data_IF_012372810744
#
_entry.id   IF_012372810744
#
_cell.length_a   1.000
_cell.length_b   1.000
_cell.length_c   1.000
_cell.angle_alpha   90.00
_cell.angle_beta   90.00
_cell.angle_gamma   90.00
#
_symmetry.space_group_name_H-M   'P 1'
#
loop_
_entity.id
_entity.type
_entity.pdbx_description
1 polymer ?
#
# COMPACT_ATOMS: atom_id res chain seq x y z
N UNK A 1 62.65 41.72 -10.52
CA UNK A 1 62.78 41.25 -12.00
C UNK A 1 63.42 40.43 -12.79
N UNK A 2 62.83 39.39 -13.65
CA UNK A 2 61.40 39.03 -14.20
C UNK A 2 60.91 37.62 -13.95
N UNK A 3 59.87 37.14 -14.50
CA UNK A 3 58.37 37.92 -14.76
C UNK A 3 57.77 36.71 -15.62
N UNK A 4 56.63 36.45 -15.09
CA UNK A 4 55.70 35.17 -15.77
C UNK A 4 55.85 34.03 -15.33
N UNK A 5 54.73 32.88 -15.77
CA UNK A 5 53.02 32.93 -16.16
C UNK A 5 52.65 31.68 -15.30
N UNK A 6 51.11 31.84 -15.00
CA UNK A 6 50.04 32.76 -15.22
C UNK A 6 49.20 31.10 -14.28
N UNK A 7 47.65 31.97 -13.69
CA UNK A 7 46.61 31.14 -13.33
C UNK A 7 45.48 31.10 -14.73
N UNK A 8 45.55 29.65 -14.11
CA UNK A 8 43.94 29.10 -14.88
C UNK A 8 43.07 28.76 -13.65
N UNK A 9 41.85 29.85 -13.41
CA UNK A 9 40.96 29.87 -12.95
C UNK A 9 39.45 29.52 -13.99
N UNK A 10 39.34 28.54 -13.83
CA UNK A 10 38.07 27.95 -14.85
C UNK A 10 36.65 28.54 -14.76
N UNK A 11 36.30 29.22 -15.57
CA UNK A 11 34.80 30.09 -15.78
C UNK A 11 33.97 28.96 -15.39
N UNK A 12 32.75 29.20 -15.09
CA UNK A 12 31.77 28.47 -15.23
C UNK A 12 30.89 28.58 -16.91
N UNK A 13 30.40 27.41 -17.77
CA UNK A 13 29.73 26.91 -18.87
C UNK A 13 28.51 28.15 -18.99
N UNK A 14 28.23 29.73 -19.91
CA UNK A 14 27.25 30.15 -19.74
C UNK A 14 25.81 29.19 -20.91
N UNK A 15 24.76 29.69 -20.00
CA UNK A 15 23.69 29.18 -20.81
C UNK A 15 23.17 29.26 -22.05
N UNK A 16 22.67 28.71 -22.89
CA UNK A 16 22.15 29.71 -24.03
C UNK A 16 21.06 30.63 -23.59
N UNK A 17 21.06 31.90 -24.64
CA UNK A 17 20.29 32.78 -24.39
C UNK A 17 18.62 31.98 -24.86
N UNK A 18 17.52 32.37 -24.35
CA UNK A 18 16.46 32.58 -24.66
C UNK A 18 15.91 33.57 -25.87
N UNK A 19 15.49 32.98 -27.34
CA UNK A 19 14.85 33.70 -28.18
C UNK A 19 15.14 32.54 -29.36
N UNK A 20 13.83 31.88 -29.25
CA UNK A 20 13.33 30.58 -30.42
C UNK A 20 12.57 29.56 -29.89
N UNK A 21 11.27 30.54 -29.57
CA UNK A 21 9.92 29.60 -29.72
C UNK A 21 9.34 30.67 -30.56
N UNK A 22 8.40 30.37 -31.37
CA UNK A 22 7.34 31.22 -32.30
C UNK A 22 6.17 31.35 -31.64
N UNK A 23 5.79 33.08 -31.79
CA UNK A 23 5.03 33.79 -30.65
C UNK A 23 3.08 33.28 -31.76
N UNK A 24 2.15 33.00 -31.00
CA UNK A 24 0.74 32.80 -31.35
C UNK A 24 0.01 31.67 -30.89
N UNK A 25 -0.99 31.70 -30.26
CA UNK A 25 -2.08 32.89 -29.98
C UNK A 25 -2.80 32.08 -29.03
N UNK A 26 -2.53 33.20 -27.55
CA UNK A 26 -3.92 32.68 -26.65
C UNK A 26 -4.38 33.93 -26.81
N UNK A 27 -6.05 33.36 -26.66
CA UNK A 27 -6.86 34.80 -26.69
C UNK A 27 -7.56 34.65 -25.46
N UNK A 28 -7.47 35.40 -24.56
CA UNK A 28 -7.90 35.25 -23.04
C UNK A 28 -8.98 35.74 -23.79
N UNK A 29 -10.27 35.17 -23.20
CA UNK A 29 -11.86 35.81 -22.79
C UNK A 29 -11.87 34.70 -21.48
N UNK A 30 -12.48 36.06 -20.75
CA UNK A 30 -13.83 35.71 -19.30
C UNK A 30 -14.60 35.40 -19.93
N UNK A 31 -15.52 34.65 -19.38
CA UNK A 31 -17.00 35.15 -18.42
C UNK A 31 -17.58 34.25 -17.56
N UNK A 32 -18.12 34.70 -17.02
CA UNK A 32 -18.24 34.31 -15.85
C UNK A 32 -19.75 32.75 -15.77
N UNK A 33 -19.67 32.45 -14.40
CA UNK A 33 -21.29 32.09 -13.50
C UNK A 33 -22.79 32.31 -14.63
N UNK A 34 -23.17 31.35 -14.77
CA UNK A 34 -24.65 31.07 -14.04
C UNK A 34 -25.32 30.14 -14.95
N UNK A 35 -25.89 29.30 -14.52
CA UNK A 35 -27.05 28.66 -14.71
C UNK A 35 -26.88 26.91 -14.74
N UNK A 36 -27.99 26.02 -13.45
CA UNK A 36 -28.90 25.25 -13.53
C UNK A 36 -28.88 23.80 -14.54
N UNK A 37 -28.60 23.18 -13.54
CA UNK A 37 -29.12 21.97 -14.14
C UNK A 37 -30.54 21.48 -13.29
N UNK A 38 -31.94 21.11 -14.01
CA UNK A 38 -33.23 20.51 -13.74
C UNK A 38 -33.11 19.12 -14.12
N UNK A 39 -33.80 18.97 -13.05
CA UNK A 39 -34.61 16.99 -13.45
C UNK A 39 -34.01 15.94 -14.16
N UNK A 40 -33.79 15.07 -12.79
CA UNK A 40 -33.78 13.51 -13.64
C UNK A 40 -35.43 13.18 -13.75
N UNK A 41 -35.56 12.49 -14.64
CA UNK A 41 -36.96 11.36 -14.70
C UNK A 41 -36.66 10.12 -15.32
N UNK A 42 -37.47 9.24 -14.55
CA UNK A 42 -37.05 7.86 -14.59
C UNK A 42 -38.06 7.39 -15.53
N UNK A 43 -38.21 6.33 -16.51
CA UNK A 43 -39.40 5.58 -17.35
C UNK A 43 -40.05 3.93 -16.20
N UNK A 44 -41.04 4.43 -16.00
CA UNK A 44 -41.44 3.18 -15.25
C UNK A 44 -42.19 1.89 -15.60
N UNK A 45 -42.37 0.59 -15.31
CA UNK A 45 -42.68 -0.75 -15.86
C UNK A 45 -44.49 -0.05 -16.34
N UNK A 46 -44.49 -1.18 -16.99
CA UNK A 46 -45.84 -1.62 -16.94
C UNK A 46 -46.17 -2.72 -16.54
N UNK A 47 -47.08 -3.53 -16.08
CA UNK A 47 -47.79 -4.55 -15.16
C UNK A 47 -49.43 -5.44 -15.81
N UNK A 48 -49.37 -6.55 -15.89
CA UNK A 48 -50.40 -7.16 -15.58
C UNK A 48 -50.52 -8.77 -17.01
N UNK A 49 -51.25 -9.76 -16.27
CA UNK A 49 -51.43 -10.83 -17.72
C UNK A 49 -51.65 -11.79 -16.60
N UNK A 50 -52.70 -12.57 -15.79
CA UNK A 50 -52.86 -13.22 -15.29
C UNK A 50 -53.01 -15.12 -16.29
N UNK A 51 -53.03 -15.88 -15.94
CA UNK A 51 -54.14 -16.95 -16.49
C UNK A 51 -53.49 -18.08 -15.26
N UNK A 52 -54.50 -18.76 -14.85
CA UNK A 52 -54.59 -20.06 -14.20
C UNK A 52 -54.50 -21.15 -15.25
N UNK A 53 -53.93 -22.33 -15.29
CA UNK A 53 -54.65 -23.76 -15.54
C UNK A 53 -54.38 -25.01 -14.52
N UNK A 54 -54.89 -25.30 -14.41
CA UNK A 54 -54.71 -26.91 -12.85
C UNK A 54 -55.04 -28.28 -14.00
N UNK A 55 -54.07 -28.91 -13.94
CA UNK A 55 -54.63 -30.54 -13.70
C UNK A 55 -53.06 -31.35 -13.83
N UNK A 56 -52.55 -31.75 -12.64
CA UNK A 56 -53.21 -33.45 -12.05
C UNK A 56 -52.85 -34.38 -13.18
N UNK A 57 -52.16 -35.86 -12.63
CA UNK A 57 -51.81 -36.44 -11.73
C UNK A 57 -51.36 -38.01 -12.47
N UNK A 58 -50.68 -38.76 -11.86
CA UNK A 58 -50.20 -40.16 -11.95
C UNK A 58 -48.95 -40.43 -13.00
N UNK A 59 -48.04 -41.25 -12.93
CA UNK A 59 -47.74 -42.54 -11.45
C UNK A 59 -46.57 -42.97 -12.00
N UNK A 60 -45.98 -43.48 -11.27
CA UNK A 60 -44.86 -44.59 -10.81
C UNK A 60 -43.83 -45.51 -12.29
N UNK A 61 -42.62 -45.72 -11.96
CA UNK A 61 -41.93 -46.57 -12.11
C UNK A 61 -40.52 -46.48 -12.57
N UNK A 62 -39.60 -46.91 -11.68
CA UNK A 62 -38.60 -47.58 -12.41
C UNK A 62 -37.22 -47.43 -13.51
N UNK A 63 -36.14 -46.98 -13.80
CA UNK A 63 -35.27 -47.31 -14.74
C UNK A 63 -33.90 -47.14 -14.23
N UNK A 64 -33.11 -47.71 -13.67
CA UNK A 64 -31.72 -47.50 -13.86
C UNK A 64 -31.10 -46.87 -15.12
N UNK A 65 -29.93 -45.83 -14.85
CA UNK A 65 -29.55 -45.05 -16.08
C UNK A 65 -28.51 -44.88 -15.66
N UNK A 66 -26.98 -45.06 -15.86
CA UNK A 66 -25.83 -44.57 -15.50
C UNK A 66 -25.17 -43.78 -15.73
N UNK A 67 -24.43 -43.66 -14.26
CA UNK A 67 -24.23 -41.47 -14.59
C UNK A 67 -23.18 -41.66 -15.58
N UNK A 68 -23.61 -40.88 -16.62
CA UNK A 68 -22.94 -40.12 -17.15
C UNK A 68 -22.29 -38.68 -16.54
N UNK A 69 -20.59 -38.63 -16.96
CA UNK A 69 -20.03 -37.89 -16.49
C UNK A 69 -20.31 -36.48 -16.86
N UNK A 70 -21.99 -35.57 -15.92
CA UNK A 70 -21.74 -34.54 -15.66
C UNK A 70 -20.11 -33.57 -15.36
N UNK A 71 -19.62 -33.41 -17.12
CA UNK A 71 -18.25 -32.05 -16.99
C UNK A 71 -18.98 -30.73 -16.70
N UNK A 72 -18.42 -30.67 -15.29
CA UNK A 72 -18.23 -29.44 -14.66
C UNK A 72 -17.44 -29.03 -15.09
N UNK A 73 -17.22 -28.21 -16.50
CA UNK A 73 -16.33 -27.38 -17.23
C UNK A 73 -16.60 -25.59 -15.72
N UNK A 74 -15.29 -26.54 -14.82
CA UNK A 74 -14.39 -25.54 -14.00
C UNK A 74 -13.96 -24.97 -15.05
N UNK A 75 -14.12 -23.46 -14.78
CA UNK A 75 -13.97 -22.89 -16.11
C UNK A 75 -12.03 -22.51 -15.27
N UNK A 76 -11.33 -23.23 -15.68
CA UNK A 76 -9.59 -23.34 -16.08
C UNK A 76 -9.34 -21.89 -15.80
N UNK A 77 -9.36 -20.62 -15.37
CA UNK A 77 -8.78 -19.69 -15.38
C UNK A 77 -6.94 -19.61 -15.48
N UNK A 78 -6.58 -19.48 -16.68
CA UNK A 78 -5.13 -20.07 -17.01
C UNK A 78 -4.51 -18.55 -16.03
N UNK A 79 -3.13 -18.87 -16.23
CA UNK A 79 -2.32 -17.88 -16.06
C UNK A 79 -2.24 -16.42 -16.61
N UNK A 80 -2.85 -16.41 -17.21
CA UNK A 80 -3.10 -15.30 -18.65
C UNK A 80 -4.18 -14.13 -18.22
N UNK A 81 -4.63 -14.21 -17.25
CA UNK A 81 -6.26 -13.35 -17.03
C UNK A 81 -5.21 -11.88 -16.39
N UNK A 82 -4.41 -12.23 -15.88
CA UNK A 82 -4.12 -10.94 -14.94
C UNK A 82 -2.75 -9.93 -16.00
N UNK A 83 -2.56 -10.71 -16.95
CA UNK A 83 -1.58 -10.06 -18.36
C UNK A 83 -2.37 -9.59 -19.48
N UNK A 84 -3.63 -10.36 -19.59
CA UNK A 84 -4.79 -9.51 -20.23
C UNK A 84 -4.87 -8.04 -19.83
N UNK A 85 -5.14 -7.70 -18.33
CA UNK A 85 -5.75 -6.50 -18.03
C UNK A 85 -4.17 -5.41 -17.63
N UNK A 86 -2.71 -6.09 -17.29
CA UNK A 86 -1.69 -5.32 -16.89
C UNK A 86 -0.82 -5.90 -17.65
N UNK A 87 0.08 -4.89 -18.39
CA UNK A 87 1.38 -4.88 -19.19
C UNK A 87 2.78 -4.62 -18.21
N UNK A 88 3.39 -5.50 -18.50
CA UNK A 88 5.00 -5.48 -17.41
C UNK A 88 5.19 -4.60 -18.10
N UNK A 89 6.32 -3.80 -17.04
CA UNK A 89 7.31 -2.90 -17.21
C UNK A 89 8.80 -3.63 -16.67
N UNK A 90 8.58 -3.59 -15.26
CA UNK A 90 10.00 -4.25 -14.79
C UNK A 90 9.70 -4.85 -13.28
N UNK A 91 10.55 -5.25 -12.55
CA UNK A 91 10.88 -5.69 -11.40
C UNK A 91 11.33 -5.02 -10.13
N UNK A 92 10.94 -4.91 -9.06
CA UNK A 92 10.77 -3.64 -8.15
C UNK A 92 10.86 -4.54 -6.77
N UNK A 93 11.44 -4.05 -5.90
CA UNK A 93 11.40 -4.77 -4.46
C UNK A 93 10.52 -2.99 -3.60
N UNK A 94 9.24 -3.20 -3.56
CA UNK A 94 8.27 -2.36 -3.27
C UNK A 94 7.60 -3.16 -2.13
N UNK A 95 8.35 -3.39 -0.72
CA UNK A 95 7.59 -4.64 0.07
C UNK A 95 8.38 -5.34 -0.39
N UNK A 96 9.30 -6.06 -0.82
CA UNK A 96 9.26 -7.74 -1.43
C UNK A 96 9.16 -7.62 -2.65
N UNK A 97 9.82 -8.25 -3.69
CA UNK A 97 9.49 -8.62 -5.12
C UNK A 97 8.31 -8.57 -5.87
N UNK A 98 8.05 -7.97 -6.46
CA UNK A 98 7.11 -7.48 -7.31
C UNK A 98 7.26 -7.32 -8.61
N UNK A 99 6.21 -7.35 -9.63
CA UNK A 99 6.65 -6.95 -11.13
C UNK A 99 5.52 -5.34 -10.90
N UNK A 100 6.15 -4.85 -11.48
CA UNK A 100 5.60 -3.16 -11.79
C UNK A 100 5.00 -3.18 -13.26
N UNK A 101 3.25 -3.01 -13.16
CA UNK A 101 2.96 -2.97 -14.75
C UNK A 101 2.15 -1.92 -14.37
N UNK A 102 1.04 -1.60 -15.74
CA UNK A 102 0.44 -0.49 -16.15
C UNK A 102 -1.08 -1.45 -16.49
N UNK A 103 -2.12 -0.60 -15.87
CA UNK A 103 -3.50 -1.34 -17.09
C UNK A 103 -3.54 -0.83 -17.97
N UNK A 104 -4.12 -1.24 -18.91
CA UNK A 104 -4.63 -1.16 -20.51
C UNK A 104 -5.45 0.28 -20.56
N UNK A 105 -6.08 1.17 -19.15
CA UNK A 105 -6.49 1.84 -19.35
C UNK A 105 -5.89 3.71 -19.56
N UNK A 106 -6.87 4.67 -20.21
CA UNK A 106 -6.04 6.04 -20.44
C UNK A 106 -5.27 6.82 -19.54
N UNK A 107 -5.62 6.10 -18.13
CA UNK A 107 -4.57 6.71 -17.48
C UNK A 107 -3.41 6.13 -16.98
N UNK A 108 -3.11 4.68 -17.32
CA UNK A 108 -1.96 3.88 -17.28
C UNK A 108 -1.59 3.51 -15.59
N UNK A 109 -1.94 3.44 -14.99
CA UNK A 109 -2.60 3.37 -13.50
C UNK A 109 -1.26 1.98 -13.18
N UNK A 110 -0.40 2.60 -12.84
CA UNK A 110 0.56 1.98 -12.70
C UNK A 110 0.66 0.64 -11.04
N UNK A 111 0.61 -0.28 -11.32
CA UNK A 111 0.00 -1.23 -10.35
C UNK A 111 1.90 -2.69 -9.57
N UNK A 112 2.09 -2.79 -8.41
CA UNK A 112 2.50 -3.97 -8.50
C UNK A 112 2.05 -5.08 -8.17
N UNK A 113 2.33 -6.15 -8.96
CA UNK A 113 2.00 -7.56 -8.75
C UNK A 113 2.81 -8.44 -8.31
N UNK A 114 2.46 -9.45 -7.27
CA UNK A 114 3.27 -10.10 -6.57
C UNK A 114 2.01 -11.56 -6.39
N UNK A 115 2.94 -12.43 -7.14
CA UNK A 115 2.91 -13.90 -7.03
C UNK A 115 2.93 -14.82 -6.35
N UNK A 116 2.27 -15.37 -5.55
CA UNK A 116 2.39 -16.32 -5.04
C UNK A 116 1.67 -17.29 -5.09
N UNK A 117 2.83 -18.72 -5.32
CA UNK A 117 2.79 -20.75 -5.72
C UNK A 117 2.24 -21.13 -4.66
N UNK A 118 0.77 -20.82 -4.46
CA UNK A 118 -0.53 -22.10 -3.91
C UNK A 118 -1.53 -21.60 -4.40
N UNK A 119 -2.27 -22.50 -3.73
CA UNK A 119 -3.66 -22.41 -4.01
C UNK A 119 -4.24 -21.71 -3.43
N UNK A 120 -5.09 -20.55 -3.37
CA UNK A 120 -5.96 -20.24 -2.09
C UNK A 120 -7.29 -20.55 -1.99
N UNK A 121 -7.26 -20.83 -0.65
CA UNK A 121 -8.98 -21.48 -0.39
C UNK A 121 -10.01 -20.57 -0.12
N UNK A 122 -11.05 -20.75 -0.56
CA UNK A 122 -12.20 -20.25 -0.99
C UNK A 122 -12.47 -18.77 0.44
N UNK A 123 -12.59 -19.26 1.89
CA UNK A 123 -11.97 -18.23 2.69
C UNK A 123 -10.79 -17.38 2.31
N UNK A 124 -9.70 -17.47 1.92
CA UNK A 124 -8.40 -16.61 1.56
C UNK A 124 -9.01 -15.89 0.53
N UNK A 125 -9.73 -16.09 -0.83
CA UNK A 125 -9.73 -15.31 -1.73
C UNK A 125 -11.07 -14.50 -1.12
N UNK A 126 -11.75 -14.70 -0.10
CA UNK A 126 -13.18 -14.05 0.54
C UNK A 126 -12.61 -12.72 1.42
N UNK A 127 -12.06 -12.66 2.05
CA UNK A 127 -10.62 -12.41 2.78
C UNK A 127 -10.39 -11.30 1.69
N UNK A 128 -9.22 -11.66 0.72
CA UNK A 128 -8.74 -10.78 0.01
C UNK A 128 -9.92 -10.21 -0.96
N UNK A 129 -10.48 -10.68 -1.30
CA UNK A 129 -11.66 -9.74 -1.92
C UNK A 129 -12.67 -8.77 -0.83
N UNK A 130 -12.73 -9.30 0.28
CA UNK A 130 -12.57 -7.91 1.09
C UNK A 130 -12.03 -7.19 1.06
N UNK A 131 -10.72 -7.15 1.46
CA UNK A 131 -9.72 -5.58 1.53
C UNK A 131 -9.80 -5.34 -0.05
N UNK A 132 -9.87 -5.89 -1.24
CA UNK A 132 -10.09 -4.85 -2.38
C UNK A 132 -11.12 -4.15 -3.11
N UNK A 133 -12.29 -4.64 -2.10
CA UNK A 133 -13.56 -3.98 -2.18
C UNK A 133 -13.76 -2.76 -1.13
N UNK A 134 -12.88 -3.13 0.41
CA UNK A 134 -13.08 -1.86 1.42
C UNK A 134 -12.19 -0.83 1.48
N UNK A 135 -10.94 -0.98 0.84
CA UNK A 135 -10.03 -0.31 0.92
C UNK A 135 -9.61 1.03 1.63
N UNK A 136 -9.24 0.01 2.91
CA UNK A 136 -8.79 0.37 3.66
C UNK A 136 -8.05 1.13 4.04
N UNK A 137 -8.09 2.70 4.59
CA UNK A 137 -7.45 3.51 4.42
C UNK A 137 -5.33 3.43 4.45
N UNK A 138 -5.38 2.64 5.84
CA UNK A 138 -4.30 2.05 6.33
C UNK A 138 -3.24 0.74 5.69
N UNK A 139 -3.53 0.36 4.91
CA UNK A 139 -3.57 -0.86 4.31
C UNK A 139 -3.10 -0.53 2.75
N UNK A 140 -1.83 -0.79 1.92
CA UNK A 140 -1.89 -0.51 0.22
C UNK A 140 -3.26 -1.57 -0.43
N UNK A 141 -3.38 -0.29 -1.02
CA UNK A 141 -5.15 -0.93 -1.94
C UNK A 141 -4.68 -1.96 -2.66
N UNK A 142 -5.45 -3.38 -1.93
CA UNK A 142 -5.09 -4.48 -3.04
C UNK A 142 -6.54 -4.15 -4.31
N UNK A 143 -5.79 -3.60 -5.91
CA UNK A 143 -6.78 -3.39 -6.54
C UNK A 143 -7.52 -4.65 -7.26
N UNK A 144 -6.94 -5.39 -7.27
CA UNK A 144 -6.94 -6.90 -7.93
C UNK A 144 -6.59 -8.36 -7.70
N UNK A 145 -7.43 -9.69 -7.82
CA UNK A 145 -7.26 -10.38 -7.25
C UNK A 145 -7.23 -11.39 -8.40
N UNK A 146 -6.52 -12.54 -8.30
CA UNK A 146 -6.07 -13.49 -9.76
C UNK A 146 -5.75 -15.18 -9.08
N UNK A 147 -6.80 -15.46 -8.39
CA UNK A 147 -6.84 -17.00 -7.88
C UNK A 147 -6.28 -17.95 -9.27
N UNK A 148 -6.22 -19.15 -9.18
CA UNK A 148 -5.56 -19.84 -10.22
C UNK A 148 -5.52 -21.22 -9.21
N UNK A 149 -5.50 -22.47 -9.83
CA UNK A 149 -5.25 -23.36 -9.35
C UNK A 149 -4.21 -23.77 -8.56
N UNK A 150 -3.06 -23.19 -8.59
CA UNK A 150 -1.56 -23.32 -8.49
C UNK A 150 -1.06 -21.98 -7.63
N UNK A 151 -1.41 -20.24 -8.29
CA UNK A 151 -1.53 -19.73 -8.01
C UNK A 151 -2.02 -18.46 -7.26
N UNK A 152 -1.69 -17.71 -7.22
CA UNK A 152 -2.42 -15.86 -6.97
C UNK A 152 -1.85 -15.10 -7.04
N UNK A 153 -2.07 -14.28 -7.81
CA UNK A 153 -1.51 -12.66 -8.62
C UNK A 153 -2.41 -11.90 -8.00
N UNK A 154 -1.49 -11.08 -7.16
CA UNK A 154 -2.35 -9.62 -6.48
C UNK A 154 -1.60 -8.70 -6.89
N UNK A 155 -2.81 -7.57 -7.29
CA UNK A 155 -2.36 -6.68 -7.77
C UNK A 155 -2.44 -5.14 -7.26
N UNK A 156 -1.63 -4.84 -6.45
CA UNK A 156 -1.59 -3.83 -5.32
C UNK A 156 -1.43 -2.17 -6.12
N UNK A 157 -1.60 -0.92 -5.48
CA UNK A 157 -1.26 0.19 -5.81
C UNK A 157 -0.21 0.94 -5.37
N UNK A 158 0.73 0.90 -6.19
CA UNK A 158 2.15 1.56 -6.20
C UNK A 158 2.26 2.74 -5.22
N UNK A 159 3.00 3.35 -4.15
CA UNK A 159 3.47 4.25 -3.47
C UNK A 159 4.49 4.59 -3.32
N UNK A 160 4.98 5.89 -3.76
CA UNK A 160 6.27 6.50 -3.79
C UNK A 160 7.61 6.13 -3.23
N UNK A 161 7.37 6.03 -1.57
CA UNK A 161 8.21 5.91 -0.46
C UNK A 161 8.40 4.24 0.59
N UNK A 162 9.17 3.87 1.19
CA UNK A 162 8.64 3.18 2.26
C UNK A 162 9.57 3.86 3.20
N UNK A 163 9.15 3.74 4.53
CA UNK A 163 9.49 4.15 6.13
C UNK A 163 11.30 3.63 6.06
N UNK A 164 11.31 2.44 5.07
CA UNK A 164 13.00 2.46 5.55
C UNK A 164 13.63 3.41 4.25
N UNK A 165 13.55 4.14 3.34
CA UNK A 165 14.08 5.17 2.39
C UNK A 165 13.63 6.37 3.39
N UNK A 166 12.91 7.02 4.37
CA UNK A 166 12.97 7.83 5.26
C UNK A 166 14.27 7.16 6.11
N UNK A 167 14.40 6.04 6.72
CA UNK A 167 15.29 5.89 7.85
C UNK A 167 16.74 6.11 6.89
N UNK A 168 16.69 6.11 6.05
CA UNK A 168 18.16 5.75 5.58
C UNK A 168 18.65 7.23 5.05
N UNK A 169 17.61 8.63 4.70
CA UNK A 169 18.09 9.49 3.89
C UNK A 169 17.35 10.78 5.47
N UNK A 170 17.10 10.65 6.19
CA UNK A 170 16.77 11.42 7.22
C UNK A 170 16.03 11.02 8.61
N UNK A 171 17.37 10.51 9.08
CA UNK A 171 17.49 9.64 10.51
C UNK A 171 17.84 10.28 11.10
N UNK A 172 18.15 11.07 11.38
CA UNK A 172 18.34 12.53 12.41
C UNK A 172 17.36 13.48 12.93
N UNK A 173 16.37 13.40 11.92
CA UNK A 173 15.15 14.48 11.53
C UNK A 173 14.19 13.47 12.15
N UNK A 174 14.06 12.50 12.44
CA UNK A 174 13.00 11.92 12.68
C UNK A 174 12.80 12.49 14.33
N UNK A 175 11.61 13.14 14.82
CA UNK A 175 11.24 13.84 16.62
C UNK A 175 9.86 12.62 16.81
N UNK A 176 9.76 13.25 18.04
CA UNK A 176 8.92 12.52 18.76
C UNK A 176 7.93 12.26 17.94
N UNK A 177 7.15 13.28 17.06
CA UNK A 177 5.84 13.77 16.74
C UNK A 177 5.91 13.17 15.46
N UNK A 178 6.53 12.45 14.57
CA UNK A 178 6.80 11.84 13.26
C UNK A 178 6.19 9.95 13.88
N UNK A 179 7.00 9.68 15.45
CA UNK A 179 7.18 8.77 15.87
C UNK A 179 5.58 8.26 16.64
N UNK A 180 4.44 9.76 16.71
CA UNK A 180 3.72 9.74 16.70
C UNK A 180 2.44 9.02 16.01
N UNK A 181 3.14 9.77 15.00
CA UNK A 181 1.91 10.11 13.51
C UNK A 181 2.11 8.49 12.45
N UNK A 182 3.69 7.99 12.68
CA UNK A 182 3.46 6.78 12.45
C UNK A 182 3.27 5.62 13.01
N UNK A 183 3.11 5.77 14.35
CA UNK A 183 2.83 4.69 15.63
C UNK A 183 0.72 4.57 15.39
N UNK A 184 0.64 6.06 15.23
CA UNK A 184 -0.97 5.99 14.83
C UNK A 184 -1.71 5.39 13.76
N UNK A 185 -1.07 5.69 12.74
CA UNK A 185 -1.50 4.93 11.39
C UNK A 185 -0.89 3.67 11.52
N UNK A 186 0.37 3.16 11.72
CA UNK A 186 -0.02 1.42 11.78
C UNK A 186 -0.60 1.12 13.09
N UNK A 187 -0.96 1.46 13.80
CA UNK A 187 -2.25 0.91 14.86
C UNK A 187 -3.18 0.98 13.97
N UNK A 188 -3.69 1.84 13.36
CA UNK A 188 -4.87 1.82 12.51
C UNK A 188 -5.12 0.79 11.18
N UNK A 189 -3.53 0.21 10.79
CA UNK A 189 -3.69 -0.80 10.23
C UNK A 189 -3.96 -2.20 10.52
N UNK A 190 -2.99 -2.07 11.79
CA UNK A 190 -3.08 -3.52 12.16
C UNK A 190 -4.32 -3.16 13.48
N UNK A 191 -5.24 -2.68 13.61
CA UNK A 191 -6.52 -2.99 14.18
C UNK A 191 -7.51 -3.50 12.84
N UNK A 192 -7.59 -2.38 11.94
CA UNK A 192 -8.15 -3.35 10.79
C UNK A 192 -7.78 -5.04 10.45
N UNK A 193 -6.44 -5.21 10.48
CA UNK A 193 -6.20 -6.55 9.89
C UNK A 193 -6.76 -8.03 11.27
N UNK A 194 -6.45 -6.86 12.16
CA UNK A 194 -6.92 -7.85 13.79
C UNK A 194 -8.25 -8.12 13.72
N UNK A 195 -9.16 -7.50 13.53
CA UNK A 195 -10.76 -6.75 13.75
C UNK A 195 -11.34 -7.40 12.34
N UNK A 196 -10.33 -7.42 11.63
CA UNK A 196 -11.60 -7.43 10.07
C UNK A 196 -11.41 -8.85 9.26
N UNK A 197 -9.76 -9.17 9.96
CA UNK A 197 -9.50 -10.23 8.57
C UNK A 197 -9.24 -11.28 9.69
N UNK A 198 -9.28 -11.18 11.15
CA UNK A 198 -8.82 -12.65 12.43
C UNK A 198 -7.64 -12.77 11.68
N UNK A 199 -6.51 -12.04 11.09
CA UNK A 199 -5.17 -12.83 11.66
C UNK A 199 -4.14 -12.11 11.98
N UNK A 200 -2.90 -12.29 12.12
CA UNK A 200 -2.26 -11.62 12.59
C UNK A 200 -0.80 -11.14 11.45
N UNK A 201 -0.40 -9.79 12.02
CA UNK A 201 0.15 -9.29 10.56
C UNK A 201 1.48 -9.91 10.18
N UNK A 202 2.56 -9.95 11.24
CA UNK A 202 3.38 -10.78 11.69
C UNK A 202 4.89 -10.04 11.21
N UNK A 203 5.15 -8.90 10.15
CA UNK A 203 5.79 -8.83 9.26
C UNK A 203 6.07 -7.10 8.85
N UNK A 204 5.86 -7.04 10.26
CA UNK A 204 6.02 -5.35 10.50
C UNK A 204 7.30 -5.01 10.36
N UNK A 205 7.58 -4.21 9.71
CA UNK A 205 9.17 -3.50 9.53
C UNK A 205 9.07 -1.79 8.94
N UNK A 206 10.20 -1.60 8.76
CA UNK A 206 9.69 -0.42 8.15
C UNK A 206 9.60 -0.44 6.39
N UNK A 207 10.52 -1.43 6.12
CA UNK A 207 10.25 -2.21 4.64
C UNK A 207 8.67 -2.08 4.16
N UNK A 208 7.84 -2.81 5.02
CA UNK A 208 6.53 -2.86 4.79
C UNK A 208 5.49 -1.95 4.87
N UNK A 209 5.94 -0.68 5.49
CA UNK A 209 5.33 0.64 5.81
C UNK A 209 5.77 1.71 4.44
N UNK A 210 4.97 1.35 3.66
CA UNK A 210 4.82 2.01 2.50
C UNK A 210 4.24 4.16 2.57
N UNK A 211 4.72 4.75 1.85
CA UNK A 211 4.29 6.29 1.99
C UNK A 211 3.58 7.02 0.58
N UNK A 212 2.88 7.75 0.51
CA UNK A 212 2.13 8.29 -0.93
C UNK A 212 2.73 9.76 -0.36
N UNK A 213 3.30 10.11 -1.83
CA UNK A 213 3.34 11.59 -1.70
C UNK A 213 2.58 12.70 -1.43
N UNK A 214 1.73 12.17 -2.42
CA UNK A 214 0.28 12.70 -3.06
C UNK A 214 -0.72 12.92 -1.78
N UNK A 215 -1.34 11.70 -1.10
CA UNK A 215 -2.05 11.50 0.25
C UNK A 215 -1.40 11.90 1.00
N UNK A 216 0.11 11.44 1.39
CA UNK A 216 0.04 10.98 2.67
C UNK A 216 0.34 10.04 3.29
N UNK A 217 -0.53 9.51 2.87
CA UNK A 217 -0.75 8.26 3.60
C UNK A 217 0.14 7.57 4.21
N UNK A 218 -0.12 6.48 5.46
CA UNK A 218 1.24 5.62 5.86
C UNK A 218 0.21 4.27 5.58
N UNK A 219 0.51 3.06 5.08
CA UNK A 219 -0.01 2.19 4.45
C UNK A 219 1.14 0.39 4.76
N UNK A 220 0.11 0.07 5.80
CA UNK A 220 0.75 -1.77 5.60
C UNK A 220 0.63 -2.02 4.19
N UNK A 221 2.05 -3.00 3.47
CA UNK A 221 2.14 -3.60 2.91
C UNK A 221 1.92 -5.03 3.06
N UNK A 222 2.12 -5.64 1.61
CA UNK A 222 1.94 -7.25 1.37
C UNK A 222 0.86 -7.71 2.22
N UNK A 223 -0.53 -7.31 2.35
CA UNK A 223 -1.52 -7.69 3.10
C UNK A 223 -2.22 -9.56 2.67
N UNK A 224 -1.78 -9.50 1.48
CA UNK A 224 -1.54 -10.79 0.79
C UNK A 224 -0.71 -12.32 2.30
N UNK A 225 0.09 -11.85 2.00
CA UNK A 225 1.01 -12.84 2.85
C UNK A 225 0.24 -13.59 4.51
N UNK A 226 -0.30 -12.37 5.31
CA UNK A 226 -0.88 -12.96 6.58
C UNK A 226 -2.28 -13.58 6.39
N UNK A 227 -2.43 -13.51 5.15
CA UNK A 227 -4.15 -13.98 4.60
C UNK A 227 -3.45 -15.55 3.92
N UNK A 228 -2.75 -15.61 3.22
CA UNK A 228 -2.32 -16.93 2.25
C UNK A 228 -1.39 -17.56 3.20
N UNK A 229 -0.63 -17.19 4.10
CA UNK A 229 0.54 -17.86 4.89
C UNK A 229 0.17 -18.54 6.15
N UNK A 230 0.52 -19.50 6.66
CA UNK A 230 0.51 -19.74 8.16
C UNK A 230 1.35 -18.71 8.89
N UNK A 231 0.81 -18.51 10.14
CA UNK A 231 1.41 -16.98 10.49
C UNK A 231 2.68 -18.02 11.76
N UNK A 232 3.95 -17.48 11.97
CA UNK A 232 4.30 -17.59 13.26
C UNK A 232 4.36 -17.07 14.04
N UNK A 233 3.67 -15.72 14.20
CA UNK A 233 3.40 -14.41 14.75
C UNK A 233 2.54 -14.45 15.19
N UNK A 234 1.43 -13.81 16.26
CA UNK A 234 0.58 -14.07 16.99
C UNK A 234 0.25 -12.55 16.95
N UNK A 235 -0.95 -11.98 17.64
CA UNK A 235 -1.82 -10.32 17.45
C UNK A 235 -0.52 -9.33 18.81
N UNK A 236 0.03 -10.23 19.43
CA UNK A 236 0.96 -9.57 20.91
C UNK A 236 2.20 -8.93 20.32
N UNK A 237 2.72 -9.97 19.33
CA UNK A 237 4.38 -9.86 18.52
C UNK A 237 3.63 -8.74 17.63
N UNK A 238 2.45 -8.33 16.92
CA UNK A 238 2.61 -7.03 16.05
C UNK A 238 2.52 -6.09 17.15
N UNK A 239 1.44 -5.93 18.42
CA UNK A 239 1.63 -5.10 18.94
C UNK A 239 3.27 -4.51 19.42
N UNK A 240 4.03 -5.54 19.86
CA UNK A 240 5.78 -5.41 20.63
C UNK A 240 5.94 -4.82 18.98
N UNK A 241 6.06 -5.71 17.64
CA UNK A 241 6.71 -4.58 16.97
C UNK A 241 6.52 -3.33 16.20
N UNK A 242 5.01 -2.86 17.14
CA UNK A 242 5.13 -1.28 16.64
C UNK A 242 6.45 -0.45 17.50
N UNK A 243 6.65 -0.88 19.04
CA UNK A 243 7.82 -0.67 19.77
C UNK A 243 9.15 -0.62 19.10
N UNK A 244 9.25 -2.14 18.56
CA UNK A 244 10.66 -2.05 18.10
C UNK A 244 10.91 -1.17 16.51
N UNK A 245 9.72 -1.13 15.93
CA UNK A 245 9.53 0.07 14.74
C UNK A 245 10.23 1.30 15.77
N UNK A 246 9.25 2.05 16.25
CA UNK A 246 10.23 3.03 16.75
C UNK A 246 11.16 3.50 17.65
N UNK A 247 11.48 2.39 18.58
CA UNK A 247 12.74 2.33 18.55
C UNK A 247 13.94 2.13 17.21
N UNK A 248 13.59 1.50 16.67
CA UNK A 248 14.45 1.35 15.17
C UNK A 248 14.28 2.84 14.65
N UNK A 249 13.39 3.68 14.42
CA UNK A 249 13.69 4.94 13.87
C UNK A 249 14.02 5.63 14.33
N UNK A 250 14.23 5.77 15.33
CA UNK A 250 14.88 6.97 16.81
C UNK A 250 16.20 6.89 16.71
N UNK A 251 16.33 5.43 16.99
CA UNK A 251 17.69 5.02 17.72
C UNK A 251 18.20 3.76 16.62
N UNK A 252 18.59 3.91 15.80
CA UNK A 252 19.05 2.60 14.78
C UNK A 252 20.28 1.67 14.96
N UNK A 253 21.15 2.77 16.49
CA UNK A 253 21.98 2.18 16.83
C UNK A 253 21.96 0.81 18.12
N UNK A 254 20.77 1.53 18.78
CA UNK A 254 19.90 0.67 19.76
C UNK A 254 19.41 -0.39 19.36
N UNK A 255 18.89 -0.71 18.10
CA UNK A 255 17.99 -1.65 17.33
C UNK A 255 18.48 -2.49 17.07
N UNK A 256 20.41 -2.15 16.64
CA UNK A 256 21.22 -2.87 15.98
C UNK A 256 21.87 -3.36 16.74
N UNK A 257 22.42 -3.31 17.85
CA UNK A 257 22.33 -3.89 19.11
C UNK A 257 21.15 -5.17 19.91
N UNK A 258 20.29 -4.52 20.08
CA UNK A 258 19.44 -5.07 20.42
C UNK A 258 17.69 -5.37 19.92
N UNK A 259 17.75 -5.89 18.60
CA UNK A 259 16.56 -5.81 18.09
C UNK A 259 15.35 -5.77 18.49
N UNK A 260 15.39 -6.25 19.63
CA UNK A 260 13.91 -6.55 20.74
C UNK A 260 14.00 -5.62 21.94
N UNK A 261 14.84 -4.50 21.77
CA UNK A 261 14.69 -3.31 22.64
C UNK A 261 13.78 -2.52 22.30
N UNK A 262 13.15 -2.46 23.98
CA UNK A 262 11.67 -1.56 23.58
C UNK A 262 11.87 -0.22 24.72
N UNK A 263 13.77 0.02 24.83
CA UNK A 263 13.39 1.56 25.20
C UNK A 263 14.86 2.23 24.37
N UNK A 264 14.82 3.34 24.54
CA UNK A 264 15.15 4.68 24.18
C UNK A 264 16.71 4.77 25.05
N UNK A 265 17.90 5.00 24.87
CA UNK A 265 19.00 5.15 25.46
C UNK A 265 19.17 6.74 25.46
N UNK A 266 18.96 7.70 24.64
CA UNK A 266 19.09 8.78 24.87
C UNK A 266 17.51 9.68 24.92
N UNK A 267 17.56 9.86 26.21
CA UNK A 267 16.69 10.50 26.62
C UNK A 267 15.99 11.81 26.94
N UNK A 268 17.28 12.58 25.82
CA UNK A 268 17.13 13.81 26.17
C UNK A 268 15.98 14.62 25.39
N UNK A 269 15.66 13.79 24.41
CA UNK A 269 14.42 14.90 23.54
C UNK A 269 13.06 14.39 23.19
N UNK A 270 13.02 12.65 23.90
CA UNK A 270 12.05 11.84 24.15
C UNK A 270 11.13 12.33 25.44
N UNK A 271 9.70 12.72 25.38
CA UNK A 271 8.87 12.54 26.37
C UNK A 271 8.92 10.74 27.01
N UNK A 272 8.09 11.23 28.40
CA UNK A 272 7.81 9.85 29.29
C UNK A 272 6.61 9.53 28.22
N UNK A 273 5.80 9.52 27.82
CA UNK A 273 4.72 9.30 26.99
C UNK A 273 4.76 8.61 25.76
N UNK A 274 6.24 9.04 25.03
CA UNK A 274 6.76 8.10 24.41
C UNK A 274 7.58 6.68 24.98
N UNK A 275 7.95 7.06 25.86
CA UNK A 275 8.69 6.10 26.38
C UNK A 275 7.89 4.96 26.99
N UNK A 276 6.52 5.45 27.95
CA UNK A 276 5.85 4.34 28.08
C UNK A 276 5.29 3.66 26.88
N UNK A 277 4.72 4.83 26.26
CA UNK A 277 3.61 4.21 24.87
C UNK A 277 4.55 2.80 24.57
N UNK A 278 6.43 2.94 24.39
CA UNK A 278 7.58 2.06 23.27
C UNK A 278 7.04 0.92 24.33
N UNK A 279 7.33 1.03 25.53
CA UNK A 279 6.97 0.07 26.69
C UNK A 279 5.73 -1.01 26.62
N UNK A 280 4.85 -0.44 26.99
CA UNK A 280 3.40 -1.07 26.69
C UNK A 280 3.00 -1.72 25.71
N UNK A 281 3.57 -1.78 24.12
CA UNK A 281 4.17 -2.47 23.40
C UNK A 281 4.11 -3.86 23.61
N UNK A 282 5.17 -4.29 24.20
CA UNK A 282 5.03 -5.51 25.28
C UNK A 282 4.38 -6.21 25.27
N UNK A 283 2.80 -5.60 25.88
CA UNK A 283 1.98 -6.30 27.13
C UNK A 283 0.64 -5.90 26.65
N UNK A 284 0.48 -4.48 26.40
CA UNK A 284 -0.65 -3.79 25.81
C UNK A 284 -1.43 -4.50 24.60
N UNK A 285 -3.09 -4.92 24.56
CA UNK A 285 -3.48 -4.81 23.31
C UNK A 285 -3.45 -3.82 22.77
N UNK A 286 -3.74 -3.92 21.45
CA UNK A 286 -3.96 -2.50 20.27
C UNK A 286 -5.28 -1.57 20.70
N UNK A 287 -6.27 -2.16 21.20
CA UNK A 287 -7.13 -1.23 21.53
C UNK A 287 -6.84 -0.78 22.74
N UNK A 288 -6.11 -0.87 23.79
CA UNK A 288 -4.96 0.38 24.80
C UNK A 288 -4.48 0.97 23.65
N UNK A 289 -3.66 0.95 23.39
CA UNK A 289 -2.23 1.45 22.71
C UNK A 289 -2.96 2.60 21.58
N UNK A 290 -3.96 2.09 20.77
CA UNK A 290 -4.47 3.24 20.41
C UNK A 290 -5.38 4.87 21.11
N UNK A 291 -5.46 4.32 22.49
CA UNK A 291 -5.89 5.20 22.84
C UNK A 291 -4.79 6.10 24.04
N UNK A 292 -3.61 5.66 24.01
CA UNK A 292 -2.69 5.88 24.38
C UNK A 292 -2.00 7.53 24.37
N UNK A 293 -2.15 8.38 25.32
CA UNK A 293 -2.09 9.74 25.29
C UNK A 293 -0.74 9.85 24.39
N UNK A 294 0.07 9.54 23.65
CA UNK A 294 1.84 9.66 23.30
C UNK A 294 1.04 10.08 21.34
N UNK A 295 -0.32 9.12 20.86
CA UNK A 295 -0.55 9.25 19.82
C UNK A 295 -1.42 10.81 19.65
N UNK A 296 -1.65 11.48 20.69
CA UNK A 296 -2.07 13.21 20.84
C UNK A 296 -1.39 14.04 19.99
N UNK A 297 0.27 13.93 20.44
CA UNK A 297 1.31 14.38 19.84
C UNK A 297 1.19 14.17 18.11
N UNK A 298 0.71 13.40 17.34
CA UNK A 298 0.06 13.79 15.79
C UNK A 298 -0.33 15.08 15.40
N UNK A 299 -0.01 15.62 14.91
CA UNK A 299 -0.45 16.84 14.15
C UNK A 299 -1.45 16.27 12.70
N UNK A 300 -1.03 15.30 12.19
CA UNK A 300 -1.59 14.53 11.54
C UNK A 300 -0.43 14.02 10.03
N UNK A 301 -0.72 13.40 9.47
CA UNK A 301 -0.13 12.94 8.50
C UNK A 301 0.62 13.78 7.49
N UNK A 302 0.16 14.82 7.07
CA UNK A 302 0.67 15.79 6.14
C UNK A 302 2.22 16.39 6.68
N UNK A 303 2.47 16.24 8.06
CA UNK A 303 4.06 16.81 8.33
C UNK A 303 5.03 15.38 8.05
N UNK A 304 4.75 14.35 7.26
CA UNK A 304 5.42 13.29 6.98
C UNK A 304 5.81 13.75 5.28
N UNK A 305 5.45 14.52 4.59
CA UNK A 305 5.45 15.25 3.03
C UNK A 305 6.75 15.41 3.14
N UNK A 306 7.79 15.78 3.67
CA UNK A 306 8.98 16.46 3.71
C UNK A 306 9.95 15.19 3.17
N UNK A 307 10.03 14.39 5.01
CA UNK A 307 10.69 13.18 4.36
C UNK A 307 10.34 12.27 3.43
N UNK A 308 9.64 12.60 2.64
CA UNK A 308 8.65 11.33 1.40
C UNK A 308 9.48 12.07 0.23
N UNK A 309 9.43 13.47 0.02
CA UNK A 309 9.80 14.34 -0.62
C UNK A 309 11.47 14.32 -0.90
N UNK A 310 11.93 14.22 0.35
CA UNK A 310 13.93 14.01 0.75
C UNK A 310 14.06 12.63 0.47
N UNK A 311 13.24 11.78 0.89
CA UNK A 311 13.79 10.30 0.28
C UNK A 311 13.52 10.28 -1.26
N UNK A 312 12.32 10.38 -1.94
CA UNK A 312 12.35 10.43 -3.57
C UNK A 312 13.49 11.23 -3.99
N UNK A 313 14.20 12.43 -3.88
CA UNK A 313 14.71 12.78 -4.21
C UNK A 313 16.49 12.22 -3.82
N UNK A 314 16.61 11.71 -2.67
CA UNK A 314 17.76 11.03 -2.61
C UNK A 314 17.95 9.89 -3.74
N UNK A 315 16.69 9.25 -3.81
CA UNK A 315 16.46 8.21 -5.25
C UNK A 315 16.44 7.92 -6.58
N UNK A 316 16.10 9.56 -6.44
CA UNK A 316 16.63 9.73 -8.08
C UNK A 316 18.19 9.84 -8.37
N UNK A 317 18.54 10.66 -7.45
CA UNK A 317 20.23 10.87 -7.67
C UNK A 317 21.27 9.43 -7.61
N UNK A 318 20.97 8.65 -6.67
CA UNK A 318 21.38 7.44 -6.45
C UNK A 318 20.64 5.98 -7.30
N UNK A 319 20.71 6.34 -8.15
CA UNK A 319 19.90 5.13 -8.73
C UNK A 319 20.59 3.87 -8.32
N UNK A 320 19.86 2.61 -7.49
CA UNK A 320 20.94 1.72 -7.40
C UNK A 320 21.30 1.01 -8.64
N UNK A 321 22.83 0.78 -9.00
CA UNK A 321 23.35 -0.03 -9.67
C UNK A 321 22.94 -1.58 -9.94
N UNK A 322 22.15 -2.22 -11.14
CA UNK A 322 22.22 -3.18 -11.36
C UNK A 322 23.86 -3.91 -11.12
N UNK A 323 23.55 -4.56 -10.36
CA UNK A 323 24.63 -6.04 -10.26
C UNK A 323 24.68 -6.44 -11.34
N UNK A 324 25.40 -5.79 -12.18
CA UNK A 324 25.61 -7.15 -13.55
C UNK A 324 25.69 -8.40 -13.22
N UNK A 325 24.72 -9.39 -13.28
CA UNK A 325 24.64 -10.69 -13.31
C UNK A 325 25.21 -11.66 -14.10
#
# INVERSE_FOLDING_TARGET
MPVRRGRDTMLPAEFPKTDDYPAGIIQEDNLADKGKYTDLQAPATPSRGQNMLRKKVHGSQGGSVAPEPSSSKENRVSVDEVWYKYQQFWESDQAGIGIVAHDNTVDHNIVVIKSFKLHAGNRQCGLLRKVSKEKPSNIVCLLDVFPSDHSIHLAYESLEVSLHHIQATCLQEITEIELAIIAKEVLQGLRYIHSELQVPYGQLCPRNVLLSYYSCDVKLANIGEPILKPQKKDYADDARAVGTLLVRLKEPGTFRRNPESLELKDQRDISDHCKTFIRQTASSSLKHLINHDFLLKSPGIGRLRIFIYRAMACAAKFPSKKLDR
#
